data_IF_465167353929
#
_entry.id   IF_465167353929
#
_cell.length_a   1.000
_cell.length_b   1.000
_cell.length_c   1.000
_cell.angle_alpha   90.00
_cell.angle_beta   90.00
_cell.angle_gamma   90.00
#
_symmetry.space_group_name_H-M   'P 1'
#
loop_
_entity.id
_entity.type
_entity.pdbx_description
1 polymer ?
#
# COMPACT_ATOMS: atom_id res chain seq x y z
N UNK A 1 -11.53 -25.08 -14.26
CA UNK A 1 -11.75 -25.28 -12.91
C UNK A 1 -11.18 -23.65 -12.30
N UNK A 2 -12.32 -23.37 -11.34
CA UNK A 2 -11.42 -21.86 -10.58
C UNK A 2 -11.15 -22.26 -9.11
N UNK A 3 -9.85 -21.94 -8.52
CA UNK A 3 -9.35 -22.54 -7.45
C UNK A 3 -9.45 -20.99 -6.70
N UNK A 4 -9.82 -21.48 -5.18
CA UNK A 4 -9.91 -20.44 -4.15
C UNK A 4 -9.32 -20.75 -3.29
N UNK A 5 -7.76 -20.10 -2.80
CA UNK A 5 -7.37 -19.97 -1.50
C UNK A 5 -7.77 -19.19 -0.42
N UNK A 6 -9.20 -18.52 -0.54
CA UNK A 6 -9.62 -17.37 -0.11
C UNK A 6 -10.17 -17.57 0.98
N UNK A 7 -10.48 -17.25 1.92
CA UNK A 7 -10.91 -17.97 3.36
C UNK A 7 -12.82 -17.60 3.49
N UNK A 8 -13.17 -16.97 2.51
CA UNK A 8 -14.22 -16.35 2.71
C UNK A 8 -14.50 -16.28 1.09
N UNK A 9 -14.34 -16.74 0.15
CA UNK A 9 -15.02 -16.68 -1.31
C UNK A 9 -14.67 -18.25 -1.70
N UNK A 10 -15.74 -18.58 -2.12
CA UNK A 10 -16.00 -20.05 -2.16
C UNK A 10 -16.22 -20.12 -4.04
N UNK A 11 -14.97 -21.35 -4.63
CA UNK A 11 -15.22 -21.55 -5.88
C UNK A 11 -15.00 -22.77 -6.38
N UNK A 12 -14.96 -23.37 -7.44
CA UNK A 12 -14.73 -24.89 -7.67
C UNK A 12 -14.56 -25.77 -6.86
N UNK A 13 -12.91 -25.22 -6.53
CA UNK A 13 -12.15 -25.90 -5.11
C UNK A 13 -11.95 -24.97 -4.50
N UNK A 14 -11.67 -25.46 -3.43
CA UNK A 14 -11.05 -24.49 -2.04
C UNK A 14 -10.47 -24.96 -1.66
N UNK A 15 -8.72 -24.19 -0.51
CA UNK A 15 -7.90 -25.01 0.13
C UNK A 15 -7.48 -23.71 0.78
N UNK A 16 -7.40 -24.34 2.26
CA UNK A 16 -7.24 -22.96 3.35
C UNK A 16 -5.89 -23.49 3.39
N UNK A 17 -4.44 -22.86 3.56
CA UNK A 17 -3.42 -23.42 3.39
C UNK A 17 -2.65 -22.80 4.94
N UNK A 18 -3.68 -21.62 5.73
CA UNK A 18 -3.52 -21.52 6.83
C UNK A 18 -2.21 -20.71 7.13
N UNK A 19 -1.15 -20.23 6.63
CA UNK A 19 0.10 -19.21 6.45
C UNK A 19 1.06 -20.36 5.93
N UNK A 20 1.18 -21.47 6.41
CA UNK A 20 2.05 -22.77 5.56
C UNK A 20 2.23 -22.59 4.58
N UNK A 21 3.61 -22.74 4.16
CA UNK A 21 4.19 -23.08 2.95
C UNK A 21 2.75 -24.04 2.09
N UNK A 22 2.58 -23.81 0.60
CA UNK A 22 2.05 -24.34 -0.37
C UNK A 22 2.98 -25.90 -0.26
N UNK A 23 2.29 -27.12 -0.65
CA UNK A 23 3.15 -28.22 -1.37
C UNK A 23 2.41 -28.84 -2.38
N UNK A 24 2.48 -30.22 -2.55
CA UNK A 24 2.44 -31.02 -4.05
C UNK A 24 1.11 -30.78 -4.18
N UNK A 25 0.47 -31.28 -3.08
CA UNK A 25 -1.09 -30.56 -3.52
C UNK A 25 -1.75 -29.51 -4.37
N UNK A 26 -1.47 -28.34 -3.66
CA UNK A 26 -1.18 -26.92 -3.86
C UNK A 26 -1.04 -26.68 -5.41
N UNK A 27 0.37 -27.11 -5.58
CA UNK A 27 1.22 -26.84 -6.54
C UNK A 27 0.45 -27.71 -7.68
N UNK A 28 -0.21 -29.19 -7.11
CA UNK A 28 -1.11 -29.84 -8.45
C UNK A 28 -2.42 -29.41 -8.73
N UNK A 29 -2.70 -28.41 -7.92
CA UNK A 29 -4.57 -28.01 -8.10
C UNK A 29 -4.02 -26.57 -8.95
N UNK A 30 -3.08 -25.84 -8.67
CA UNK A 30 -2.58 -24.73 -9.71
C UNK A 30 -2.29 -25.00 -10.85
N UNK A 31 -1.66 -26.20 -11.25
CA UNK A 31 -1.03 -26.38 -12.23
C UNK A 31 -2.57 -26.92 -13.06
N UNK A 32 -3.72 -27.31 -12.50
CA UNK A 32 -5.14 -27.30 -13.52
C UNK A 32 -6.19 -26.51 -13.34
N UNK A 33 -5.81 -25.15 -12.56
CA UNK A 33 -6.54 -24.07 -12.66
C UNK A 33 -6.29 -23.25 -13.65
N UNK A 34 -7.70 -22.93 -14.27
CA UNK A 34 -7.77 -21.22 -15.44
C UNK A 34 -7.87 -19.85 -14.67
N UNK A 35 -7.99 -20.42 -13.21
CA UNK A 35 -7.71 -19.06 -12.55
C UNK A 35 -7.63 -19.42 -11.16
N UNK A 36 -6.91 -18.82 -10.32
CA UNK A 36 -6.43 -18.89 -8.98
C UNK A 36 -7.10 -17.64 -8.28
N UNK A 37 -7.89 -17.47 -6.69
CA UNK A 37 -8.05 -16.44 -5.94
C UNK A 37 -7.54 -16.47 -4.76
N UNK A 38 -6.89 -15.79 -4.12
CA UNK A 38 -5.78 -15.70 -3.36
C UNK A 38 -6.09 -15.06 -2.29
N UNK A 39 -5.53 -15.26 -0.80
CA UNK A 39 -6.44 -13.80 -0.05
C UNK A 39 -5.57 -12.77 0.07
N UNK A 40 -5.87 -11.54 0.57
CA UNK A 40 -4.63 -10.53 0.72
C UNK A 40 -3.72 -10.64 1.58
N UNK A 41 -3.67 -11.53 2.63
CA UNK A 41 -2.34 -11.95 2.97
C UNK A 41 -1.91 -12.83 2.27
N UNK A 42 -1.74 -13.07 1.21
CA UNK A 42 -1.03 -14.57 0.76
C UNK A 42 0.26 -14.05 1.04
N UNK A 43 0.99 -15.35 1.20
CA UNK A 43 2.58 -15.35 1.50
C UNK A 43 3.00 -15.35 -0.09
N UNK A 44 4.16 -14.83 -0.40
CA UNK A 44 5.13 -15.07 -1.33
C UNK A 44 5.37 -16.31 -2.02
N UNK A 45 5.46 -16.76 -1.43
CA UNK A 45 6.11 -18.31 -2.01
C UNK A 45 4.82 -18.96 -2.40
N UNK A 46 3.50 -18.89 -1.85
CA UNK A 46 2.10 -19.22 -2.69
C UNK A 46 1.76 -18.54 -3.71
N UNK A 47 1.75 -17.12 -4.09
CA UNK A 47 1.75 -16.30 -4.85
C UNK A 47 2.81 -16.28 -6.40
N UNK A 48 4.07 -16.69 -5.48
CA UNK A 48 5.29 -17.18 -6.66
C UNK A 48 4.32 -17.86 -7.89
N UNK A 49 4.13 -19.12 -6.89
CA UNK A 49 3.67 -20.61 -7.47
C UNK A 49 2.35 -20.57 -8.46
N UNK A 50 1.42 -19.55 -7.82
CA UNK A 50 -0.04 -19.33 -7.98
C UNK A 50 0.84 -18.62 -9.84
N UNK A 51 1.45 -17.80 -9.79
CA UNK A 51 1.70 -16.67 -11.00
C UNK A 51 2.17 -17.51 -12.11
N UNK A 52 3.62 -18.68 -11.16
CA UNK A 52 4.48 -19.31 -12.28
C UNK A 52 3.65 -20.43 -13.21
N UNK A 53 2.33 -21.18 -12.60
CA UNK A 53 1.53 -22.04 -13.66
C UNK A 53 -0.09 -21.48 -13.76
N UNK A 54 -0.25 -20.67 -13.13
CA UNK A 54 -1.52 -19.82 -13.55
C UNK A 54 -1.41 -18.36 -14.36
N UNK A 55 -1.79 -18.30 -14.98
CA UNK A 55 -1.74 -16.82 -16.02
C UNK A 55 -3.06 -15.53 -15.42
N UNK A 56 -4.24 -16.34 -14.87
CA UNK A 56 -5.49 -15.99 -14.17
C UNK A 56 -5.32 -15.70 -12.95
N UNK A 57 -4.48 -14.69 -12.03
CA UNK A 57 -4.19 -14.51 -10.51
C UNK A 57 -4.62 -13.64 -9.95
N UNK A 58 -5.99 -13.34 -9.10
CA UNK A 58 -6.34 -12.37 -8.48
C UNK A 58 -5.57 -12.52 -6.82
N UNK A 59 -5.67 -11.46 -6.25
CA UNK A 59 -5.08 -10.47 -6.03
C UNK A 59 -3.61 -10.19 -7.30
N UNK A 60 -3.82 -9.10 -7.97
CA UNK A 60 -2.08 -8.72 -8.44
C UNK A 60 -1.51 -8.58 -7.82
N UNK A 61 -0.27 -9.58 -6.92
CA UNK A 61 0.11 -9.07 -6.49
C UNK A 61 2.11 -8.20 -7.06
N UNK A 62 2.56 -8.62 -8.12
CA UNK A 62 3.53 -8.74 -8.99
C UNK A 62 4.47 -7.41 -8.19
N UNK A 63 3.99 -6.11 -8.04
CA UNK A 63 3.95 -4.99 -7.39
C UNK A 63 4.55 -5.02 -5.55
N UNK A 64 3.67 -5.93 -5.20
CA UNK A 64 3.87 -6.15 -3.41
C UNK A 64 5.19 -6.68 -3.32
N UNK A 65 5.64 -7.80 -4.29
CA UNK A 65 6.56 -8.11 -3.68
C UNK A 65 8.15 -8.21 -4.52
N UNK A 66 8.06 -7.41 -5.91
CA UNK A 66 9.03 -6.32 -6.50
C UNK A 66 9.37 -5.48 -5.78
N UNK A 67 8.36 -4.42 -5.11
CA UNK A 67 8.56 -3.45 -4.68
C UNK A 67 8.07 -3.31 -3.63
N UNK A 68 8.97 -4.06 -2.30
CA UNK A 68 8.93 -4.14 -0.93
C UNK A 68 9.19 -3.14 -0.06
N UNK A 69 8.09 -2.56 0.58
CA UNK A 69 7.97 -1.57 1.75
C UNK A 69 8.29 -0.14 1.13
N UNK A 70 8.16 1.04 1.81
CA UNK A 70 8.13 2.58 1.45
C UNK A 70 9.53 2.63 0.41
N UNK A 71 10.69 1.97 0.56
CA UNK A 71 11.69 2.14 -0.58
C UNK A 71 11.33 1.50 -2.00
N UNK A 72 10.67 0.20 -1.53
CA UNK A 72 9.91 0.16 -2.93
C UNK A 72 8.96 0.77 -3.43
N UNK A 73 7.74 1.35 -2.95
CA UNK A 73 7.41 1.93 -3.19
C UNK A 73 7.37 3.58 -4.18
N UNK A 74 8.45 4.06 -3.30
CA UNK A 74 8.95 5.17 -3.78
C UNK A 74 10.09 4.89 -5.34
N UNK A 75 10.40 3.79 -5.80
CA UNK A 75 11.26 3.17 -6.57
C UNK A 75 10.07 2.84 -7.63
N UNK A 76 8.91 2.75 -7.29
CA UNK A 76 7.81 2.10 -8.02
C UNK A 76 7.33 3.72 -8.63
N UNK A 77 6.84 4.50 -7.78
CA UNK A 77 6.36 5.89 -8.36
C UNK A 77 7.07 6.66 -9.33
N UNK A 78 8.20 6.48 -8.76
CA UNK A 78 9.41 7.11 -10.18
C UNK A 78 9.77 6.15 -11.22
N UNK A 79 9.62 5.06 -11.28
CA UNK A 79 9.33 4.26 -12.60
C UNK A 79 8.33 4.46 -13.49
N UNK A 80 6.89 4.87 -13.18
CA UNK A 80 5.80 5.04 -13.30
C UNK A 80 5.36 6.35 -13.84
N UNK A 81 6.23 7.19 -13.12
CA UNK A 81 5.92 8.71 -13.62
C UNK A 81 4.64 9.31 -12.41
N UNK A 82 4.51 9.06 -10.97
CA UNK A 82 3.24 8.88 -10.46
C UNK A 82 4.01 10.40 -9.22
N UNK A 83 3.61 11.42 -9.50
CA UNK A 83 3.32 12.78 -8.48
C UNK A 83 3.58 11.77 -7.05
N UNK A 84 4.79 12.16 -6.27
CA UNK A 84 5.00 11.89 -4.87
C UNK A 84 5.59 12.92 -4.05
N UNK A 85 5.55 13.13 -2.69
CA UNK A 85 6.85 14.18 -1.98
C UNK A 85 8.36 13.58 -2.60
N UNK A 86 8.76 14.84 -2.59
CA UNK A 86 10.57 14.23 -2.68
C UNK A 86 10.84 13.56 -1.60
N UNK A 87 11.57 12.74 -1.68
CA UNK A 87 12.47 11.37 -1.31
C UNK A 87 13.21 10.63 -1.72
N UNK A 88 14.20 10.96 -0.11
CA UNK A 88 15.31 9.92 -0.18
C UNK A 88 15.60 8.86 0.14
N UNK A 89 16.09 7.85 -0.51
CA UNK A 89 16.50 6.75 0.12
C UNK A 89 17.66 6.52 0.49
N UNK A 90 17.62 5.73 1.74
CA UNK A 90 18.91 5.05 2.39
C UNK A 90 18.61 3.47 2.36
N UNK A 91 19.73 2.88 2.14
CA UNK A 91 19.52 1.33 2.69
C UNK A 91 20.32 1.30 4.28
N UNK A 92 21.21 1.83 4.84
CA UNK A 92 21.65 2.08 6.30
C UNK A 92 21.60 3.66 6.67
N UNK A 93 21.85 3.65 7.91
CA UNK A 93 22.20 4.59 8.64
C UNK A 93 23.72 5.03 8.19
N UNK A 94 24.55 4.10 8.00
CA UNK A 94 25.98 4.11 7.73
C UNK A 94 25.86 4.90 6.11
N UNK A 95 24.98 4.11 5.42
CA UNK A 95 25.00 5.36 3.71
C UNK A 95 24.39 6.53 3.49
N UNK A 96 23.61 6.92 4.63
CA UNK A 96 22.99 8.29 5.19
C UNK A 96 24.00 8.89 5.41
N UNK A 97 25.31 8.98 6.70
CA UNK A 97 26.12 9.58 7.46
C UNK A 97 27.39 9.53 6.03
N UNK A 98 27.27 8.56 4.82
CA UNK A 98 28.45 8.81 4.17
C UNK A 98 28.08 9.64 3.03
N UNK A 99 26.41 10.08 2.62
CA UNK A 99 26.33 10.64 1.48
C UNK A 99 25.50 12.38 2.32
N UNK A 100 26.03 12.33 3.61
CA UNK A 100 25.41 13.41 4.50
C UNK A 100 26.38 13.63 6.06
N UNK A 101 27.45 13.81 5.96
CA UNK A 101 28.14 13.50 6.91
C UNK A 101 28.10 15.14 7.74
N UNK A 102 28.12 15.01 9.20
CA UNK A 102 27.57 15.92 9.91
C UNK A 102 28.58 17.23 9.81
N UNK A 103 29.62 17.34 9.50
CA UNK A 103 30.41 18.32 9.52
C UNK A 103 30.30 19.47 8.10
N UNK A 104 29.46 18.45 7.61
CA UNK A 104 28.92 19.49 6.15
C UNK A 104 27.51 20.00 6.78
N UNK A 105 26.99 19.81 7.63
CA UNK A 105 25.21 20.52 7.58
C UNK A 105 24.76 20.65 6.54
N UNK A 106 25.30 19.92 5.54
CA UNK A 106 23.74 19.59 4.63
C UNK A 106 22.86 18.06 4.79
N UNK A 107 21.83 18.56 4.23
CA UNK A 107 20.08 17.26 4.76
C UNK A 107 19.77 17.24 3.13
N UNK A 108 19.07 16.37 2.96
CA UNK A 108 18.98 15.88 2.07
C UNK A 108 17.35 16.81 1.76
N UNK A 109 16.57 16.88 2.62
CA UNK A 109 15.70 17.78 2.71
C UNK A 109 15.36 19.31 3.69
N UNK A 110 15.40 20.38 3.87
CA UNK A 110 15.13 21.00 4.43
C UNK A 110 13.90 20.76 5.85
N UNK A 111 14.57 20.88 6.93
CA UNK A 111 13.41 20.93 8.18
C UNK A 111 12.52 21.49 7.95
N UNK A 112 11.29 21.31 8.32
CA UNK A 112 10.84 19.76 8.99
C UNK A 112 10.78 18.68 7.60
N UNK A 113 11.22 17.96 7.82
CA UNK A 113 11.16 16.70 6.89
C UNK A 113 10.15 15.64 7.67
N UNK A 114 9.99 14.37 7.37
CA UNK A 114 9.23 12.97 7.89
C UNK A 114 10.93 12.13 7.04
N UNK A 115 11.05 11.43 8.48
CA UNK A 115 11.77 10.19 8.09
C UNK A 115 11.28 9.15 8.47
N UNK A 116 11.09 8.01 7.95
CA UNK A 116 10.00 6.70 7.87
C UNK A 116 11.29 5.39 7.63
N UNK A 117 10.75 4.74 8.26
CA UNK A 117 11.32 3.51 8.37
C UNK A 117 10.58 2.33 6.81
N UNK A 118 11.44 1.34 6.38
CA UNK A 118 11.37 1.12 5.15
C UNK A 118 9.84 0.24 5.87
N UNK A 119 10.05 -0.98 6.58
CA UNK A 119 8.95 -1.71 6.69
C UNK A 119 8.14 -1.76 7.81
N UNK A 120 7.29 -0.40 8.08
CA UNK A 120 6.75 -0.07 9.26
C UNK A 120 5.24 0.24 8.79
N UNK A 121 4.05 -0.26 9.67
CA UNK A 121 2.55 0.10 8.96
C UNK A 121 2.11 0.82 10.25
N UNK A 122 0.75 1.20 9.78
CA UNK A 122 0.00 1.92 10.75
C UNK A 122 0.97 3.11 11.49
N UNK A 123 1.64 3.88 11.16
CA UNK A 123 2.03 5.31 11.20
C UNK A 123 3.35 4.82 12.27
N UNK A 124 3.60 3.52 12.48
CA UNK A 124 4.77 3.08 13.69
C UNK A 124 6.50 3.43 12.74
N UNK A 125 7.61 3.77 13.26
CA UNK A 125 8.45 4.99 12.55
C UNK A 125 8.19 5.74 11.30
N UNK A 126 7.67 6.58 12.10
CA UNK A 126 7.39 7.61 11.04
C UNK A 126 7.35 9.17 12.07
N UNK A 127 8.47 9.71 11.87
CA UNK A 127 8.51 10.83 12.87
C UNK A 127 9.08 12.20 11.96
N UNK A 128 8.32 12.84 12.72
CA UNK A 128 8.30 14.58 12.07
C UNK A 128 9.89 14.80 12.08
N UNK A 129 10.84 15.42 11.55
CA UNK A 129 11.92 16.02 12.09
C UNK A 129 12.09 17.16 12.11
N UNK A 130 12.11 18.18 13.31
CA UNK A 130 12.19 19.30 12.92
C UNK A 130 14.00 19.99 12.70
N UNK A 131 14.18 19.16 13.64
CA UNK A 131 16.42 19.91 13.90
C UNK A 131 16.99 18.49 13.48
N UNK A 132 18.00 18.74 14.49
CA UNK A 132 19.30 18.08 14.07
C UNK A 132 18.88 16.83 15.12
N UNK A 133 18.98 17.50 15.97
CA UNK A 133 18.78 16.52 17.44
C UNK A 133 17.95 15.76 17.23
N UNK A 134 16.93 15.73 16.99
CA UNK A 134 15.69 14.86 16.44
C UNK A 134 16.36 13.66 15.67
N UNK A 135 16.96 14.55 14.68
CA UNK A 135 17.39 13.52 13.55
C UNK A 135 18.63 12.52 14.28
N UNK A 136 19.40 13.04 15.10
CA UNK A 136 20.38 12.36 15.54
C UNK A 136 20.00 11.20 16.76
N UNK A 137 18.96 11.27 17.58
CA UNK A 137 18.28 11.16 18.04
C UNK A 137 17.39 9.70 17.43
N UNK A 138 16.50 10.05 16.54
CA UNK A 138 16.31 8.60 15.65
C UNK A 138 17.27 8.24 15.20
N UNK A 139 17.85 8.52 14.20
CA UNK A 139 19.13 7.80 13.28
C UNK A 139 20.22 6.41 14.43
N UNK A 140 19.92 6.89 15.50
CA UNK A 140 20.36 5.57 16.57
C UNK A 140 19.68 4.65 16.73
N UNK A 141 18.12 5.00 17.16
CA UNK A 141 16.82 4.50 16.82
C UNK A 141 17.16 3.41 15.59
N UNK A 142 17.06 3.51 14.43
CA UNK A 142 16.75 3.21 13.55
C UNK A 142 18.50 2.27 12.76
N UNK A 143 19.46 2.95 13.58
CA UNK A 143 21.00 1.56 13.99
C UNK A 143 20.43 0.38 14.74
N UNK A 144 19.92 0.64 15.93
CA UNK A 144 19.69 -0.52 16.67
C UNK A 144 18.93 -1.17 16.03
N UNK A 145 17.70 -0.70 15.35
CA UNK A 145 17.20 -1.75 14.20
C UNK A 145 17.69 -2.21 13.53
N UNK A 146 18.42 -1.85 12.67
CA UNK A 146 19.83 -2.84 12.08
C UNK A 146 20.04 -3.72 12.08
N UNK A 147 20.78 -3.57 13.42
CA UNK A 147 21.64 -4.88 14.69
C UNK A 147 20.09 -6.23 14.72
N UNK A 148 18.88 -5.98 14.43
CA UNK A 148 17.46 -7.01 14.59
C UNK A 148 17.50 -6.88 13.15
N UNK A 149 17.99 -6.55 12.36
CA UNK A 149 17.40 -7.31 10.64
C UNK A 149 16.69 -6.39 10.49
N UNK A 150 15.73 -5.50 10.39
CA UNK A 150 15.18 -4.27 9.99
C UNK A 150 16.29 -3.16 9.19
N UNK A 151 16.18 -3.24 7.93
CA UNK A 151 17.04 -2.24 7.47
C UNK A 151 16.58 -0.87 6.18
N UNK A 152 17.10 -0.26 5.83
CA UNK A 152 16.37 0.95 5.22
C UNK A 152 15.45 1.84 5.44
N UNK A 153 15.55 3.25 5.08
CA UNK A 153 14.70 3.95 5.33
C UNK A 153 14.53 5.28 4.47
N UNK A 154 13.52 6.18 4.48
CA UNK A 154 13.43 7.23 3.73
C UNK A 154 13.24 8.20 4.31
N UNK A 155 13.89 9.46 3.74
CA UNK A 155 13.83 10.80 4.04
C UNK A 155 12.54 11.53 3.07
N UNK A 156 11.52 12.34 3.55
CA UNK A 156 10.79 12.64 2.13
C UNK A 156 10.08 14.04 3.03
N UNK A 157 10.04 14.47 2.11
CA UNK A 157 9.86 16.16 2.35
C UNK A 157 8.20 16.38 2.85
N UNK A 158 8.16 17.41 3.80
CA UNK A 158 7.04 17.36 4.60
C UNK A 158 6.26 18.65 3.55
N UNK A 159 4.83 17.58 3.96
CA UNK A 159 3.79 18.30 2.91
C UNK A 159 2.76 18.94 3.83
N UNK A 160 2.61 20.10 3.67
CA UNK A 160 1.18 20.22 4.70
C UNK A 160 -0.08 20.25 4.41
N UNK A 161 -0.74 18.97 4.91
CA UNK A 161 -1.40 18.69 4.33
C UNK A 161 -3.11 18.64 4.73
N UNK A 162 -2.80 20.01 6.10
CA UNK A 162 -3.94 20.25 6.69
C UNK A 162 -4.79 19.23 7.84
N UNK A 163 -3.94 18.59 8.51
CA UNK A 163 -4.38 17.54 8.81
C UNK A 163 -5.22 16.35 8.19
N UNK A 164 -5.22 16.19 7.40
CA UNK A 164 -6.19 15.53 6.44
C UNK A 164 -5.01 14.61 5.00
N UNK A 165 -5.42 13.23 4.76
CA UNK A 165 -5.33 12.81 3.77
C UNK A 165 -6.37 11.93 3.12
N UNK A 166 -6.07 11.70 1.64
CA UNK A 166 -7.27 10.42 1.32
C UNK A 166 -6.89 9.45 1.20
N UNK A 167 -7.31 8.28 1.76
CA UNK A 167 -7.51 7.18 1.20
C UNK A 167 -8.39 6.96 -0.27
N UNK A 168 -7.50 5.75 -1.09
CA UNK A 168 -8.29 5.20 -2.46
C UNK A 168 -8.20 3.99 -2.07
N UNK A 169 -8.74 3.07 -2.25
CA UNK A 169 -9.50 1.70 -1.92
C UNK A 169 -10.04 1.56 -3.37
N UNK A 170 -8.83 0.16 -4.09
CA UNK A 170 -8.89 -0.82 -5.02
C UNK A 170 -9.55 -1.97 -4.81
N UNK A 171 -10.49 -2.14 -5.68
CA UNK A 171 -11.28 -3.35 -5.50
C UNK A 171 -11.60 -3.81 -6.60
N UNK A 172 -10.66 -4.37 -7.87
CA UNK A 172 -10.39 -4.72 -9.03
C UNK A 172 -10.64 -3.30 -9.91
N UNK A 173 -11.66 -3.49 -10.55
CA UNK A 173 -11.94 -1.94 -11.18
C UNK A 173 -12.88 -0.74 -10.61
N UNK A 174 -13.21 -1.28 -8.86
CA UNK A 174 -14.12 -0.27 -8.36
C UNK A 174 -13.00 0.89 -7.53
N UNK A 175 -13.19 2.03 -7.25
CA UNK A 175 -12.06 2.84 -6.39
C UNK A 175 -13.15 3.11 -5.95
N UNK A 176 -13.22 3.54 -4.40
CA UNK A 176 -13.81 4.11 -3.48
C UNK A 176 -12.71 5.36 -2.73
N UNK A 177 -13.03 5.85 -2.59
CA UNK A 177 -12.09 7.24 -1.86
C UNK A 177 -12.74 7.88 -0.67
N UNK A 178 -12.38 8.52 0.13
CA UNK A 178 -12.74 8.86 1.53
C UNK A 178 -11.32 9.64 1.79
N UNK A 179 -11.63 10.76 2.70
CA UNK A 179 -10.19 11.73 3.66
C UNK A 179 -10.21 11.06 5.38
N UNK A 180 -9.04 10.63 5.86
CA UNK A 180 -8.85 10.77 7.00
C UNK A 180 -8.51 12.18 7.57
N UNK A 181 -9.29 12.34 9.05
CA UNK A 181 -8.69 13.78 9.14
C UNK A 181 -8.36 13.61 10.47
N UNK A 182 -7.72 14.13 11.16
CA UNK A 182 -7.49 14.43 12.41
C UNK A 182 -7.35 15.40 12.64
N UNK A 183 -7.97 15.36 13.87
CA UNK A 183 -8.57 16.31 14.85
C UNK A 183 -7.72 17.36 16.04
N UNK A 184 -7.44 16.27 16.29
CA UNK A 184 -5.66 16.73 17.49
C UNK A 184 -4.55 17.74 16.24
N UNK A 185 -4.57 18.99 16.88
CA UNK A 185 -3.04 19.44 16.12
C UNK A 185 -2.06 18.79 16.41
N UNK A 186 -1.72 18.19 17.75
CA UNK A 186 -0.54 17.51 18.11
C UNK A 186 -0.08 16.59 17.05
N UNK A 187 -1.09 16.01 16.39
CA UNK A 187 -0.96 14.43 15.64
C UNK A 187 -0.92 14.73 14.09
N UNK A 188 0.08 14.55 14.03
CA UNK A 188 0.28 14.59 12.03
C UNK A 188 -0.10 13.55 10.98
N UNK A 189 -0.21 12.26 11.64
CA UNK A 189 -0.96 10.96 11.16
C UNK A 189 -2.45 11.36 11.35
N UNK A 190 -2.45 10.50 9.77
CA UNK A 190 -4.30 10.62 9.96
C UNK A 190 -4.41 9.37 10.25
N UNK A 191 -4.22 8.45 10.63
CA UNK A 191 -4.46 7.10 10.27
C UNK A 191 -5.63 6.77 11.37
N UNK A 192 -6.52 6.01 11.06
CA UNK A 192 -7.50 5.68 11.32
C UNK A 192 -7.41 5.36 13.40
N UNK A 193 -6.23 4.52 13.38
CA UNK A 193 -5.41 3.92 14.51
C UNK A 193 -5.33 5.04 15.67
N UNK A 194 -4.57 6.22 14.70
CA UNK A 194 -3.84 7.17 15.47
C UNK A 194 -5.01 8.27 16.01
N UNK A 195 -6.37 7.78 15.88
CA UNK A 195 -7.54 8.68 15.83
C UNK A 195 -8.15 9.42 14.87
N UNK A 196 -7.87 9.24 13.68
CA UNK A 196 -8.11 9.86 12.54
C UNK A 196 -9.75 9.72 12.12
N UNK A 197 -10.42 10.27 11.77
CA UNK A 197 -12.08 9.92 11.14
C UNK A 197 -11.98 10.24 9.90
N UNK A 198 -13.44 9.48 9.22
CA UNK A 198 -13.46 9.23 8.10
C UNK A 198 -14.43 10.52 7.45
N UNK A 199 -13.95 11.05 6.73
CA UNK A 199 -15.03 12.10 5.66
C UNK A 199 -15.22 11.55 4.31
N UNK A 200 -16.34 11.30 4.14
CA UNK A 200 -16.76 10.74 2.13
C UNK A 200 -17.07 12.10 1.62
N UNK A 201 -17.76 13.29 2.17
CA UNK A 201 -18.78 14.60 1.85
C UNK A 201 -17.56 15.82 1.23
N UNK A 202 -16.50 15.56 1.88
CA UNK A 202 -15.84 17.09 2.09
C UNK A 202 -15.00 17.00 0.59
N UNK A 203 -14.94 18.13 -0.29
CA UNK A 203 -13.64 18.46 -1.25
C UNK A 203 -13.86 17.49 -2.14
N UNK A 204 -15.38 16.69 -2.87
CA UNK A 204 -15.22 15.64 -3.58
C UNK A 204 -14.28 15.74 -4.77
N UNK A 205 -13.95 16.84 -5.52
CA UNK A 205 -13.56 17.10 -6.53
C UNK A 205 -11.89 16.44 -6.03
N UNK A 206 -11.69 16.74 -4.95
CA UNK A 206 -9.94 16.38 -4.59
C UNK A 206 -10.15 14.97 -4.33
N UNK A 207 -11.04 14.16 -3.61
CA UNK A 207 -11.55 12.48 -3.93
C UNK A 207 -11.16 12.10 -5.27
N UNK A 208 -12.03 13.07 -6.52
CA UNK A 208 -12.10 12.71 -8.07
C UNK A 208 -9.91 12.50 -8.19
N UNK A 209 -9.41 13.51 -8.25
CA UNK A 209 -8.00 13.33 -8.58
C UNK A 209 -7.59 12.92 -7.74
N UNK A 210 -7.40 12.17 -6.66
CA UNK A 210 -6.79 10.81 -6.06
C UNK A 210 -7.36 9.63 -6.75
N UNK A 211 -8.44 9.28 -6.95
CA UNK A 211 -9.49 7.98 -7.26
C UNK A 211 -8.41 8.32 -8.46
N UNK A 212 -8.39 9.16 -9.85
CA UNK A 212 -7.72 9.46 -11.58
C UNK A 212 -6.49 9.03 -10.73
N UNK A 213 -5.46 9.90 -9.96
CA UNK A 213 -4.32 9.28 -9.85
C UNK A 213 -4.18 7.54 -9.77
N UNK A 214 -5.57 7.55 -8.90
CA UNK A 214 -4.97 5.62 -8.23
C UNK A 214 -5.41 4.67 -9.85
N UNK A 215 -6.00 4.82 -10.70
CA UNK A 215 -6.83 4.52 -11.98
C UNK A 215 -5.68 4.41 -12.61
N UNK A 216 -5.02 5.54 -12.91
CA UNK A 216 -3.17 5.63 -13.62
C UNK A 216 -2.48 4.63 -12.83
N UNK A 217 -2.26 4.94 -11.52
CA UNK A 217 -1.56 3.33 -11.06
C UNK A 217 -1.66 2.32 -11.23
N UNK A 218 -3.26 1.99 -11.87
CA UNK A 218 -3.32 0.75 -11.43
C UNK A 218 -3.11 0.34 -13.32
N UNK A 219 -3.57 1.69 -13.97
CA UNK A 219 -3.46 0.63 -15.58
C UNK A 219 -1.70 0.57 -15.51
N UNK A 220 -0.92 1.39 -15.18
CA UNK A 220 1.04 1.13 -15.54
C UNK A 220 1.64 -0.12 -14.65
N UNK A 221 0.89 -0.73 -13.70
CA UNK A 221 1.08 -1.76 -12.32
C UNK A 221 0.48 -2.80 -12.78
N UNK A 222 -1.01 -2.86 -12.84
CA UNK A 222 -1.80 -3.74 -12.72
C UNK A 222 -2.31 -4.59 -11.16
N UNK A 223 -2.13 -3.39 -10.67
CA UNK A 223 -2.63 -3.51 -8.91
C UNK A 223 -4.09 -3.46 -9.14
N UNK A 224 -4.65 -4.22 -8.47
CA UNK A 224 -6.47 -4.47 -8.34
C UNK A 224 -6.75 -4.58 -7.04
N UNK A 225 -5.86 -4.71 -6.16
CA UNK A 225 -6.39 -4.73 -4.74
C UNK A 225 -5.64 -4.35 -3.89
N UNK A 226 -5.79 -3.10 -3.65
CA UNK A 226 -4.31 -2.14 -2.35
C UNK A 226 -5.70 -0.94 -1.37
N UNK A 227 -5.22 -0.28 -0.68
CA UNK A 227 -5.43 1.03 -0.29
C UNK A 227 -4.32 1.85 -0.47
N UNK A 228 -4.92 2.74 -1.48
CA UNK A 228 -3.49 3.90 -1.30
C UNK A 228 -3.92 5.30 -0.36
N UNK A 229 -2.33 5.85 -0.34
CA UNK A 229 -2.99 7.16 0.49
C UNK A 229 -2.38 7.84 -0.35
N UNK A 230 -3.00 9.29 -0.38
CA UNK A 230 -2.90 10.31 -1.19
C UNK A 230 -3.40 11.70 -0.40
N UNK A 231 -2.29 12.93 -0.81
CA UNK A 231 -2.65 13.99 0.07
C UNK A 231 -2.00 14.74 -0.72
N UNK A 232 -2.41 16.37 -0.23
CA UNK A 232 -2.48 17.14 -0.74
C UNK A 232 -1.84 18.26 -0.24
N UNK A 233 -1.05 19.33 -1.12
CA UNK A 233 -0.48 20.37 0.16
C UNK A 233 -1.58 21.51 -0.09
N UNK A 234 -1.63 21.83 1.30
CA UNK A 234 -2.58 23.12 1.34
C UNK A 234 -2.55 23.99 1.14
N UNK A 235 -1.01 24.57 0.42
CA UNK A 235 -0.04 25.87 0.35
C UNK A 235 -0.42 25.87 -1.21
N UNK A 236 -0.66 24.37 -2.48
CA UNK A 236 -0.31 24.39 -3.88
C UNK A 236 -1.94 24.57 -4.00
N UNK A 237 -1.92 25.74 -5.14
CA UNK A 237 -3.64 26.36 -5.45
C UNK A 237 -3.43 24.88 -6.80
N UNK A 238 -2.90 24.42 -7.35
CA UNK A 238 -2.68 23.04 -8.52
C UNK A 238 -3.57 22.41 -8.14
N UNK A 239 -3.95 21.82 -6.62
CA UNK A 239 -4.52 20.97 -6.13
C UNK A 239 -3.60 19.42 -6.54
N UNK A 240 -2.71 19.39 -6.71
CA UNK A 240 -1.49 18.30 -7.52
C UNK A 240 -1.51 17.34 -6.12
N UNK A 241 -2.25 15.87 -6.38
CA UNK A 241 -2.21 14.83 -5.87
C UNK A 241 -0.95 14.52 -5.22
N UNK A 242 -0.59 13.83 -4.56
CA UNK A 242 1.09 13.27 -4.17
C UNK A 242 0.71 12.01 -3.69
N UNK A 243 1.16 10.87 -4.22
CA UNK A 243 0.94 9.58 -3.40
C UNK A 243 2.14 9.42 -2.60
N UNK A 244 1.41 9.07 -1.36
CA UNK A 244 2.31 8.39 -0.43
C UNK A 244 3.21 7.02 -0.14
N UNK A 245 1.85 6.24 -0.18
CA UNK A 245 2.37 4.56 -0.21
C UNK A 245 1.17 3.62 -0.75
N UNK A 246 1.47 2.46 -1.12
CA UNK A 246 0.51 1.40 -1.00
C UNK A 246 0.95 0.31 -0.07
N UNK A 247 -0.85 -0.06 0.47
CA UNK A 247 -1.40 -0.32 1.48
C UNK A 247 -2.23 -1.80 0.93
N UNK A 248 -1.19 -2.60 0.64
CA UNK A 248 -1.79 -4.44 0.26
C UNK A 248 -2.78 -5.01 1.11
N UNK A 249 -2.45 -4.24 2.82
CA UNK A 249 -3.17 -4.66 4.04
C UNK A 249 -4.21 -3.98 3.95
N UNK A 250 -5.29 -3.06 4.10
CA UNK A 250 -5.57 -2.24 4.60
C UNK A 250 -7.16 -2.62 5.35
N UNK A 251 -7.55 -1.59 6.05
CA UNK A 251 -8.45 -1.15 7.43
C UNK A 251 -9.86 -1.14 5.96
N UNK A 252 -10.91 -1.92 7.11
CA UNK A 252 -12.27 -2.37 6.56
C UNK A 252 -13.57 -1.20 6.88
N UNK A 253 -13.20 -0.49 7.65
CA UNK A 253 -14.00 0.61 8.69
C UNK A 253 -14.97 1.34 7.92
N UNK A 254 -14.43 1.68 6.62
CA UNK A 254 -15.07 2.84 5.36
C UNK A 254 -16.22 1.60 5.23
N UNK A 255 -16.31 0.52 4.82
CA UNK A 255 -17.10 -0.77 4.55
C UNK A 255 -18.11 -0.55 5.66
N UNK A 256 -18.42 -0.37 6.47
CA UNK A 256 -19.13 -0.77 7.66
C UNK A 256 -18.82 -1.60 8.51
N UNK A 257 -18.76 -3.50 7.74
CA UNK A 257 -18.76 -4.32 8.08
C UNK A 257 -17.66 -5.24 7.35
N UNK A 258 -17.01 -6.32 8.06
CA UNK A 258 -16.16 -7.20 7.77
C UNK A 258 -16.98 -7.58 6.17
N UNK A 259 -19.06 -8.29 7.12
CA UNK A 259 -19.21 -8.84 5.94
C UNK A 259 -19.71 -7.96 4.39
N UNK A 260 -19.67 -6.57 4.92
CA UNK A 260 -20.41 -6.12 3.81
C UNK A 260 -18.97 -5.31 2.71
N UNK A 261 -17.61 -5.79 3.18
CA UNK A 261 -16.34 -5.38 2.51
C UNK A 261 -16.31 -7.19 1.40
N UNK A 262 -16.50 -7.99 1.99
CA UNK A 262 -16.86 -9.49 1.71
C UNK A 262 -17.15 -9.54 0.23
N UNK A 263 -18.87 -8.94 0.66
CA UNK A 263 -19.74 -8.61 -0.57
C UNK A 263 -19.60 -8.05 -1.90
N UNK A 264 -19.17 -6.94 -1.71
CA UNK A 264 -18.48 -6.10 -2.70
C UNK A 264 -16.99 -6.50 -3.15
N UNK A 265 -16.10 -7.40 -1.98
CA UNK A 265 -14.95 -7.44 -2.98
C UNK A 265 -15.11 -8.80 -3.90
N UNK A 266 -16.43 -10.18 -3.19
CA UNK A 266 -16.93 -10.57 -4.46
C UNK A 266 -17.30 -10.57 -5.51
N UNK A 267 -18.35 -9.30 -5.55
CA UNK A 267 -18.51 -8.64 -6.48
C UNK A 267 -17.24 -8.10 -7.74
N UNK A 268 -16.41 -7.52 -7.07
CA UNK A 268 -15.29 -7.42 -7.70
C UNK A 268 -14.25 -8.27 -8.19
N UNK A 269 -14.04 -9.28 -7.78
CA UNK A 269 -14.02 -11.13 -8.37
C UNK A 269 -14.62 -11.74 -9.23
N UNK A 270 -16.27 -11.45 -9.28
CA UNK A 270 -17.18 -11.89 -10.05
C UNK A 270 -16.96 -11.05 -11.95
N UNK A 271 -16.56 -9.85 -11.64
CA UNK A 271 -16.05 -8.55 -12.83
C UNK A 271 -14.57 -9.18 -13.56
N UNK A 272 -14.00 -9.53 -12.33
CA UNK A 272 -12.66 -9.78 -12.94
C UNK A 272 -12.52 -11.06 -13.52
N UNK A 273 -13.15 -11.73 -13.24
CA UNK A 273 -13.56 -13.17 -13.93
C UNK A 273 -14.29 -13.07 -15.33
N UNK A 274 -15.39 -12.43 -15.01
CA UNK A 274 -16.07 -12.04 -16.20
C UNK A 274 -15.41 -11.39 -17.10
N UNK A 275 -14.33 -10.73 -17.01
CA UNK A 275 -13.17 -10.23 -18.06
C UNK A 275 -12.79 -11.45 -19.05
N UNK A 276 -12.75 -12.48 -18.55
CA UNK A 276 -11.85 -13.82 -18.90
C UNK A 276 -12.90 -14.40 -19.37
N UNK A 277 -14.05 -15.17 -19.38
CA UNK A 277 -15.67 -15.81 -19.31
C UNK A 277 -17.09 -15.35 -18.67
N UNK A 278 -17.42 -14.88 -19.59
CA UNK A 278 -18.88 -14.84 -18.90
C UNK A 278 -19.61 -15.52 -17.88
N UNK A 279 -19.07 -17.01 -18.29
CA UNK A 279 -20.26 -17.81 -17.15
C UNK A 279 -19.20 -18.26 -15.85
N UNK A 280 -17.85 -17.53 -15.93
CA UNK A 280 -17.02 -17.68 -14.47
C UNK A 280 -17.15 -17.48 -13.53
N UNK A 281 -18.40 -15.85 -13.40
CA UNK A 281 -18.73 -15.57 -11.75
C UNK A 281 -20.08 -16.43 -11.22
N UNK A 282 -20.36 -17.23 -12.17
CA UNK A 282 -20.94 -18.13 -11.45
C UNK A 282 -21.32 -18.95 -10.73
N UNK A 283 -19.40 -19.46 -10.75
CA UNK A 283 -18.80 -20.94 -10.21
C UNK A 283 -18.44 -20.04 -8.53
N UNK A 284 -18.12 -18.94 -8.60
CA UNK A 284 -17.80 -18.41 -6.89
C UNK A 284 -19.33 -18.23 -6.10
N UNK A 285 -19.27 -18.68 -4.90
CA UNK A 285 -19.99 -18.13 -3.80
C UNK A 285 -19.08 -17.38 -2.47
#
# INVERSE_FOLDING_TARGET
MILSFHPCIDADVNVIVAGRAPGSEEETLIKRADAVILPQGVRQDLYDLSRHYCSRVFPNYDQRFRHPGKIGDTLLFRTVGIPHPETFIFSSVADYLKRFPPERARFPSPFPFVLKGNYSGEGQMVYKIHDLEQLQTYLEQFRAMENSGTQGFIIQQWIDHGGRDVRVVILHDRLSSYWRVQSDPKQFLTNISAGGIIDQHSDLNLLKKAEDMAHRLCQHTGINLAGIDVMFDKNDMSDQPLLLEINYWFGRRFFGSSKAYYAILKEAIERWLASFDSEWPKRIR
#
